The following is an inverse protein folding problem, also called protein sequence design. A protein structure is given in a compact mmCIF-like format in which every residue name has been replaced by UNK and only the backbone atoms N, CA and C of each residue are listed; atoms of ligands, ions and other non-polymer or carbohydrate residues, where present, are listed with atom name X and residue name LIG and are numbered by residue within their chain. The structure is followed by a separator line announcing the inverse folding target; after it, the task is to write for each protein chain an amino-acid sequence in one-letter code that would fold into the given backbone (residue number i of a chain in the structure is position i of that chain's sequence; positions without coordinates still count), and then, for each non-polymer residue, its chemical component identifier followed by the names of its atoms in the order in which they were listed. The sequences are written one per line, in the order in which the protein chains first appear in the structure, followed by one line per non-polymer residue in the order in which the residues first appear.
data_IF_937471855063
#
_entry.id   IF_937471855063
#
_cell.length_a   1.000
_cell.length_b   1.000
_cell.length_c   1.000
_cell.angle_alpha   90.00
_cell.angle_beta   90.00
_cell.angle_gamma   90.00
#
_symmetry.space_group_name_H-M   'P 1'
#
loop_
_entity.id
_entity.type
_entity.pdbx_description
1 polymer ?
#
# COMPACT_ATOMS: atom_id res chain seq x y z
N UNK A 1 21.60 2.44 20.89
CA UNK A 1 22.24 2.57 19.84
C UNK A 1 21.67 1.93 18.56
N UNK A 2 22.25 0.39 19.04
CA UNK A 2 22.53 -0.82 18.07
C UNK A 2 20.69 -0.50 17.43
N UNK A 3 19.85 -0.66 18.21
CA UNK A 3 18.33 -0.83 17.91
C UNK A 3 17.65 0.09 17.45
N UNK A 4 18.56 1.23 17.65
CA UNK A 4 17.75 2.67 16.64
C UNK A 4 18.17 2.37 15.47
N UNK A 5 19.79 2.08 14.98
CA UNK A 5 19.99 1.48 13.48
C UNK A 5 19.41 0.34 12.75
N UNK A 6 18.62 -0.57 13.93
CA UNK A 6 18.25 -1.62 12.95
C UNK A 6 17.01 -1.50 12.23
N UNK A 7 16.23 -0.84 13.51
CA UNK A 7 14.93 -0.53 12.69
C UNK A 7 14.74 0.27 11.55
N UNK A 8 15.60 1.45 11.69
CA UNK A 8 15.66 2.70 10.85
C UNK A 8 16.04 1.67 9.24
N UNK A 9 17.10 0.65 9.40
CA UNK A 9 16.99 0.10 8.56
C UNK A 9 16.46 -1.34 7.74
N UNK A 10 15.49 -1.08 8.85
CA UNK A 10 14.42 -2.70 8.31
C UNK A 10 13.12 -1.64 7.69
N UNK A 11 12.97 -0.55 7.95
CA UNK A 11 11.68 0.47 7.48
C UNK A 11 12.72 0.59 5.83
N UNK A 12 13.35 1.02 5.99
CA UNK A 12 14.50 1.07 4.60
C UNK A 12 13.92 0.11 3.57
N UNK A 13 14.38 -1.13 4.23
CA UNK A 13 13.85 -2.73 3.10
C UNK A 13 12.74 -2.55 3.09
N UNK A 14 11.58 -2.29 3.89
CA UNK A 14 10.07 -2.00 3.40
C UNK A 14 9.92 -1.61 2.56
N UNK A 15 10.30 -0.54 2.66
CA UNK A 15 10.05 0.55 1.50
C UNK A 15 10.34 0.37 0.39
N UNK A 16 12.05 -0.06 0.08
CA UNK A 16 12.67 -0.14 -1.04
C UNK A 16 11.15 -2.11 -1.50
N UNK A 17 11.28 -2.55 -0.75
CA UNK A 17 10.40 -3.74 -1.21
C UNK A 17 8.90 -2.98 -1.77
N UNK A 18 8.36 -2.51 -0.96
CA UNK A 18 7.15 -2.25 -1.74
C UNK A 18 6.85 -1.27 -3.02
N UNK A 19 8.26 -0.68 -2.98
CA UNK A 19 8.58 0.22 -4.36
C UNK A 19 9.09 -0.99 -5.34
N UNK A 20 9.45 -1.80 -4.98
CA UNK A 20 9.77 -3.22 -6.25
C UNK A 20 8.50 -3.46 -6.35
N UNK A 21 7.58 -4.09 -5.38
CA UNK A 21 6.49 -4.42 -5.75
C UNK A 21 5.16 -3.74 -6.97
N UNK A 22 5.63 -2.27 -6.64
CA UNK A 22 4.62 -1.56 -7.32
C UNK A 22 5.56 -1.41 -9.36
N UNK A 23 7.08 -1.73 -8.54
CA UNK A 23 7.05 -1.74 -10.25
C UNK A 23 6.89 -3.19 -10.78
N UNK A 24 7.07 -4.01 -10.06
CA UNK A 24 6.28 -5.52 -10.66
C UNK A 24 5.13 -5.41 -11.24
N UNK A 25 4.34 -5.04 -10.51
CA UNK A 25 2.93 -4.39 -10.77
C UNK A 25 2.68 -3.89 -12.24
N UNK A 26 3.67 -2.47 -12.35
CA UNK A 26 3.57 -1.93 -13.49
C UNK A 26 4.23 -2.97 -14.56
N UNK A 27 5.16 -3.81 -14.63
CA UNK A 27 5.85 -4.90 -15.18
C UNK A 27 4.58 -5.93 -15.92
N UNK A 28 4.11 -6.10 -15.07
CA UNK A 28 3.36 -7.21 -15.14
C UNK A 28 1.65 -6.68 -15.97
N UNK A 29 1.66 -5.62 -15.74
CA UNK A 29 0.43 -5.12 -16.48
C UNK A 29 0.53 -4.79 -18.09
N UNK A 30 1.66 -3.80 -18.36
CA UNK A 30 2.13 -4.15 -19.47
C UNK A 30 2.64 -5.50 -20.17
N UNK A 31 3.39 -6.31 -19.97
CA UNK A 31 3.60 -7.79 -19.93
C UNK A 31 1.69 -8.17 -20.56
N UNK A 32 1.28 -8.27 -19.38
CA UNK A 32 -0.35 -8.81 -20.31
C UNK A 32 -1.38 -7.88 -20.95
N UNK A 33 -0.91 -6.31 -20.90
CA UNK A 33 -1.59 -5.71 -21.98
C UNK A 33 -1.95 -6.09 -23.10
N UNK A 34 -1.06 -6.43 -23.63
CA UNK A 34 -1.77 -7.25 -25.65
C UNK A 34 -2.21 -8.24 -25.59
N UNK A 35 -1.94 -8.68 -24.34
CA UNK A 35 -2.84 -10.50 -24.40
C UNK A 35 -4.22 -9.93 -23.77
N UNK A 36 -5.23 -9.05 -23.14
CA UNK A 36 -6.10 -8.75 -22.82
C UNK A 36 -7.39 -8.70 -24.05
N UNK A 37 -8.56 -9.43 -23.61
CA UNK A 37 -9.27 -9.24 -24.73
C UNK A 37 -9.94 -7.66 -24.86
N UNK A 38 -10.26 -7.46 -25.63
CA UNK A 38 -10.97 -5.57 -26.22
C UNK A 38 -11.74 -5.46 -24.83
N UNK A 39 -12.39 -6.36 -24.61
CA UNK A 39 -13.65 -6.21 -23.01
C UNK A 39 -13.07 -6.67 -22.04
N UNK A 40 -12.45 -6.57 -20.75
CA UNK A 40 -12.10 -7.31 -19.79
C UNK A 40 -13.60 -7.28 -18.41
N UNK A 41 -14.11 -8.37 -18.18
CA UNK A 41 -14.87 -8.49 -17.03
C UNK A 41 -14.20 -7.60 -15.90
N UNK A 42 -15.33 -6.45 -15.50
CA UNK A 42 -14.32 -5.99 -13.65
C UNK A 42 -15.67 -6.11 -13.00
N UNK A 43 -17.17 -6.76 -12.84
CA UNK A 43 -18.23 -6.78 -12.29
C UNK A 43 -18.78 -8.27 -12.50
N UNK A 44 -18.45 -9.10 -11.34
CA UNK A 44 -19.20 -10.28 -11.21
C UNK A 44 -20.82 -10.15 -10.44
N UNK A 45 -21.79 -11.05 -10.71
CA UNK A 45 -22.66 -11.13 -9.95
C UNK A 45 -22.63 -12.18 -8.89
N UNK A 46 -23.45 -12.44 -7.73
CA UNK A 46 -23.07 -13.70 -6.55
C UNK A 46 -23.13 -14.80 -7.28
N UNK A 47 -23.40 -15.41 -8.33
CA UNK A 47 -23.43 -16.45 -8.88
C UNK A 47 -22.27 -16.96 -9.81
N UNK A 48 -21.19 -15.45 -9.89
CA UNK A 48 -19.58 -16.02 -10.58
C UNK A 48 -20.40 -15.19 -12.20
N UNK A 49 -21.03 -14.59 -12.44
CA UNK A 49 -21.13 -14.70 -13.69
C UNK A 49 -20.99 -13.18 -14.30
N UNK A 50 -20.08 -12.68 -15.32
CA UNK A 50 -19.65 -11.28 -15.42
C UNK A 50 -20.62 -10.47 -16.05
N UNK A 51 -21.23 -9.45 -15.39
CA UNK A 51 -21.89 -8.25 -15.49
C UNK A 51 -22.02 -7.37 -15.43
N UNK A 52 -20.40 -6.54 -15.62
CA UNK A 52 -19.71 -5.65 -15.74
C UNK A 52 -18.46 -5.68 -16.59
N UNK A 53 -18.83 -4.87 -17.41
CA UNK A 53 -16.91 -4.83 -18.49
C UNK A 53 -16.33 -3.60 -18.91
N UNK A 54 -15.11 -3.27 -18.90
CA UNK A 54 -14.12 -2.40 -19.40
C UNK A 54 -13.65 -2.49 -20.49
N UNK A 55 -12.90 -1.53 -21.08
CA UNK A 55 -12.13 -1.85 -22.24
C UNK A 55 -10.45 -1.95 -21.95
N UNK A 56 -9.74 -2.79 -22.49
CA UNK A 56 -8.80 -3.10 -21.58
C UNK A 56 -7.93 -1.96 -21.23
N UNK A 57 -8.21 -0.69 -22.13
CA UNK A 57 -7.93 0.48 -21.44
C UNK A 57 -7.89 0.88 -20.09
N UNK A 58 -8.77 0.74 -19.89
CA UNK A 58 -9.60 1.08 -18.93
C UNK A 58 -9.49 0.42 -17.50
N UNK A 59 -9.43 -0.83 -17.90
CA UNK A 59 -9.50 -1.82 -16.45
C UNK A 59 -7.68 -1.46 -16.37
N UNK A 60 -6.34 -1.68 -17.42
CA UNK A 60 -5.17 -1.40 -16.68
C UNK A 60 -4.97 0.10 -16.43
N UNK A 61 -5.51 0.84 -16.69
CA UNK A 61 -5.71 2.50 -15.94
C UNK A 61 -5.92 2.44 -14.52
N UNK A 62 -7.25 1.36 -14.58
CA UNK A 62 -8.18 1.29 -13.34
C UNK A 62 -6.93 0.36 -12.12
N UNK A 63 -6.33 -0.47 -12.74
CA UNK A 63 -5.00 -1.24 -12.02
C UNK A 63 -4.20 -0.86 -11.32
N UNK A 64 -3.51 -0.06 -12.37
CA UNK A 64 -2.43 1.01 -12.18
C UNK A 64 -2.60 2.32 -11.37
N UNK A 65 -3.45 2.89 -11.57
CA UNK A 65 -3.68 3.63 -10.35
C UNK A 65 -4.19 3.15 -9.06
N UNK A 66 -5.13 2.43 -9.10
CA UNK A 66 -5.34 1.46 -7.43
C UNK A 66 -4.29 1.07 -7.01
N UNK A 67 -3.47 0.50 -7.38
CA UNK A 67 -1.62 -0.19 -7.14
C UNK A 67 -0.68 1.19 -6.41
N UNK A 68 -1.05 2.20 -7.46
CA UNK A 68 -0.14 3.46 -6.98
C UNK A 68 -0.68 3.91 -6.32
N UNK A 69 -2.22 4.69 -5.93
CA UNK A 69 -2.80 4.57 -4.89
C UNK A 69 -2.54 4.51 -3.40
N UNK A 70 -2.07 2.50 -3.70
CA UNK A 70 -2.76 1.79 -2.13
C UNK A 70 -0.70 1.87 -2.08
N UNK A 71 -0.21 2.60 -3.11
CA UNK A 71 1.12 2.41 -2.11
C UNK A 71 1.46 3.80 -2.04
N UNK A 72 1.39 4.84 -2.48
CA UNK A 72 1.49 6.59 -2.52
C UNK A 72 0.77 6.26 -0.89
N UNK A 73 -0.36 5.81 0.07
CA UNK A 73 -0.87 5.70 0.85
C UNK A 73 -0.42 5.15 1.55
N UNK A 74 0.39 3.62 1.83
CA UNK A 74 0.95 3.56 2.76
C UNK A 74 2.49 4.18 3.35
N UNK A 75 3.00 4.37 1.91
CA UNK A 75 4.37 5.41 2.08
C UNK A 75 4.08 6.83 3.13
N UNK A 76 2.66 6.93 2.84
CA UNK A 76 2.64 8.71 3.66
C UNK A 76 2.25 8.16 4.87
N UNK A 77 1.04 7.03 5.32
CA UNK A 77 0.59 7.34 6.40
C UNK A 77 1.47 7.04 7.85
N UNK A 78 2.69 6.32 7.65
CA UNK A 78 3.29 6.31 8.77
C UNK A 78 4.25 7.79 8.86
N UNK A 79 4.50 8.38 8.12
CA UNK A 79 5.38 9.94 8.37
C UNK A 79 4.38 10.62 9.03
N UNK A 80 3.35 10.38 8.39
CA UNK A 80 1.90 11.55 8.36
C UNK A 80 1.68 11.70 10.61
N UNK A 81 1.78 10.52 11.04
CA UNK A 81 1.84 10.38 12.30
C UNK A 81 2.83 11.32 13.07
N UNK A 82 3.58 11.80 12.39
CA UNK A 82 4.88 12.41 13.05
C UNK A 82 4.54 14.28 12.93
N UNK A 83 3.61 14.46 12.07
CA UNK A 83 3.10 16.07 11.91
C UNK A 83 2.07 16.06 12.33
N UNK A 84 0.93 15.03 12.36
CA UNK A 84 -0.67 15.03 12.89
C UNK A 84 -0.50 15.85 14.37
N UNK A 85 -1.57 16.87 14.90
CA UNK A 85 -1.97 16.68 15.93
C UNK A 85 -2.33 15.42 16.73
N UNK A 86 -1.86 15.30 17.63
CA UNK A 86 -2.21 13.92 18.33
C UNK A 86 -3.68 13.16 18.74
N UNK A 87 -4.68 14.72 18.84
CA UNK A 87 -6.01 14.74 18.38
C UNK A 87 -7.01 14.08 17.64
N UNK A 88 -5.99 14.23 16.27
CA UNK A 88 -6.30 13.04 15.00
C UNK A 88 -5.52 12.19 15.01
N UNK A 89 -4.68 11.97 15.95
CA UNK A 89 -4.61 10.06 15.57
C UNK A 89 -5.25 9.40 16.38
N UNK A 90 -6.49 8.23 15.68
CA UNK A 90 -6.98 6.98 16.29
C UNK A 90 -5.85 6.04 16.39
N UNK A 91 -5.37 6.40 17.74
CA UNK A 91 -4.82 5.46 18.17
C UNK A 91 -5.20 5.04 19.90
N UNK A 92 -5.24 3.74 19.90
CA UNK A 92 -5.52 3.67 21.43
C UNK A 92 -4.60 4.18 22.62
N UNK A 93 -5.14 4.72 23.67
CA UNK A 93 -4.51 5.13 24.50
C UNK A 93 -3.53 5.81 23.87
N UNK A 94 -3.62 6.83 22.82
CA UNK A 94 -2.92 7.78 22.17
C UNK A 94 -2.01 8.54 22.51
N UNK A 95 -2.69 9.55 23.99
CA UNK A 95 -1.72 10.45 25.10
C UNK A 95 -0.28 9.62 25.61
N UNK A 96 -0.86 7.97 25.78
CA UNK A 96 0.65 7.73 25.83
C UNK A 96 2.04 7.20 24.47
N UNK A 97 1.36 6.84 23.80
CA UNK A 97 2.09 6.80 22.78
C UNK A 97 2.66 7.48 21.43
N UNK A 98 1.95 8.78 21.98
CA UNK A 98 2.79 10.07 21.35
C UNK A 98 2.83 10.53 21.89
N UNK A 99 3.49 10.48 23.79
CA UNK A 99 4.44 11.39 24.39
C UNK A 99 5.78 11.45 23.89
N UNK A 100 5.76 12.74 23.80
CA UNK A 100 7.54 13.14 23.47
C UNK A 100 8.25 12.23 23.61
N UNK A 101 8.66 11.69 24.40
CA UNK A 101 9.52 10.62 24.95
C UNK A 101 9.26 8.98 24.57
N UNK A 102 7.91 9.08 23.55
CA UNK A 102 7.79 8.07 22.94
C UNK A 102 7.63 8.03 21.35
N UNK A 103 6.80 8.86 21.33
CA UNK A 103 6.84 9.11 19.44
C UNK A 103 7.43 8.92 18.69
N UNK A 104 8.69 9.17 18.93
CA UNK A 104 9.46 9.04 18.05
C UNK A 104 9.65 7.20 17.92
N UNK A 105 8.97 6.28 18.29
CA UNK A 105 9.64 5.16 18.68
C UNK A 105 8.27 4.56 17.96
N UNK A 106 7.25 4.68 18.40
CA UNK A 106 5.78 4.91 18.30
C UNK A 106 5.73 4.74 16.68
N UNK A 107 5.65 6.01 15.84
CA UNK A 107 6.01 6.12 14.60
C UNK A 107 6.52 5.42 13.83
N UNK A 108 7.70 5.30 14.35
CA UNK A 108 8.78 3.87 13.45
C UNK A 108 7.71 2.38 13.27
N UNK A 109 7.45 1.69 14.75
CA UNK A 109 5.97 1.12 14.76
C UNK A 109 5.13 1.02 14.01
N UNK A 110 4.57 1.92 13.80
CA UNK A 110 3.30 2.42 12.86
C UNK A 110 3.84 2.01 11.36
N UNK A 111 4.63 3.13 11.18
CA UNK A 111 5.76 2.94 9.85
C UNK A 111 5.77 1.58 9.46
N UNK A 112 6.67 0.98 10.22
CA UNK A 112 6.71 -0.85 10.12
C UNK A 112 5.11 -1.63 9.75
N UNK A 113 4.50 -1.36 10.38
CA UNK A 113 3.41 -1.68 10.16
C UNK A 113 2.19 -1.60 8.91
N UNK A 114 1.92 -0.01 8.63
CA UNK A 114 1.83 0.60 7.16
C UNK A 114 2.55 -0.28 5.77
N UNK A 115 3.74 -0.41 5.89
CA UNK A 115 4.68 -0.74 5.32
C UNK A 115 4.21 -2.39 4.57
N UNK A 116 4.10 -3.33 5.43
CA UNK A 116 3.96 -4.87 5.59
C UNK A 116 2.11 -4.36 4.70
N UNK A 117 1.13 -4.06 5.25
CA UNK A 117 0.06 -3.85 4.57
C UNK A 117 0.18 -3.44 3.33
N UNK A 118 0.79 -2.22 2.85
CA UNK A 118 1.05 -2.10 1.85
C UNK A 118 1.48 -2.95 0.98
N UNK A 119 2.63 -3.47 1.10
CA UNK A 119 3.08 -4.81 0.96
C UNK A 119 1.93 -5.59 0.20
N UNK A 120 1.66 -6.63 1.54
CA UNK A 120 0.19 -7.44 1.18
C UNK A 120 -0.88 -7.12 0.52
N UNK A 121 -1.07 -5.65 0.38
CA UNK A 121 -2.12 -5.35 -0.26
C UNK A 121 -1.87 -4.81 -2.16
N UNK A 122 -0.46 -5.04 -2.13
CA UNK A 122 -0.16 -4.66 -3.38
C UNK A 122 0.04 -6.22 -3.96
N UNK A 123 0.90 -7.15 -3.67
CA UNK A 123 0.46 -8.55 -3.95
C UNK A 123 -0.49 -9.06 -4.00
N UNK A 124 -2.02 -8.82 -3.48
CA UNK A 124 -3.33 -9.42 -3.26
C UNK A 124 -3.46 -8.87 -4.37
N UNK A 125 -3.67 -7.43 -4.70
CA UNK A 125 -4.01 -6.83 -6.10
C UNK A 125 -3.40 -7.06 -7.24
N UNK A 126 -1.88 -7.69 -7.30
CA UNK A 126 -1.11 -8.68 -7.89
C UNK A 126 -1.95 -10.58 -8.63
N UNK A 127 -2.81 -10.56 -7.85
CA UNK A 127 -3.03 -11.98 -7.68
C UNK A 127 -4.60 -11.97 -8.31
N UNK A 128 -5.26 -11.24 -8.62
CA UNK A 128 -6.50 -11.10 -8.96
C UNK A 128 -6.73 -10.50 -10.35
#
# INVERSE_FOLDING_TARGET
MLARQTALSRNLILTIVLLLCLLTAIGHTAYFYPHLPARVATHFDGQGEPNGFSSKIEYSLLMLGSQSAVCLLFLGLGPLVKVLPVSLVNLPNREYWLAPERKAETVKRVNFGMLIMGISTLLFLMAI
#
